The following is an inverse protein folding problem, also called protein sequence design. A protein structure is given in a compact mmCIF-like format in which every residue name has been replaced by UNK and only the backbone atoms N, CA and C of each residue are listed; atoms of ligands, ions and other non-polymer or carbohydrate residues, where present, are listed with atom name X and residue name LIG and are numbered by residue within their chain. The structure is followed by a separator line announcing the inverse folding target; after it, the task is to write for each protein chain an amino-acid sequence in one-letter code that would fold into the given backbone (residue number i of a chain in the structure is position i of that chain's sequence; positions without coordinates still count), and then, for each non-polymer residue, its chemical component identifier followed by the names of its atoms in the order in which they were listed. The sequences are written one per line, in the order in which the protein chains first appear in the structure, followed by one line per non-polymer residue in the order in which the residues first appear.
data_IF_721922951179
#
_entry.id   IF_721922951179
#
_cell.length_a   1.000
_cell.length_b   1.000
_cell.length_c   1.000
_cell.angle_alpha   90.00
_cell.angle_beta   90.00
_cell.angle_gamma   90.00
#
_symmetry.space_group_name_H-M   'P 1'
#
loop_
_entity.id
_entity.type
_entity.pdbx_description
1 polymer ?
#
# COMPACT_ATOMS: atom_id res chain seq x y z
N UNK A 1 -13.53 38.86 -4.36
CA UNK A 1 -14.80 37.81 -4.73
C UNK A 1 -13.90 36.59 -4.67
N UNK A 2 -14.21 35.71 -3.38
CA UNK A 2 -13.46 34.28 -3.28
C UNK A 2 -13.65 33.39 -4.24
N UNK A 3 -12.96 33.34 -5.13
CA UNK A 3 -13.68 32.22 -6.68
C UNK A 3 -13.11 30.75 -6.19
N UNK A 4 -14.43 30.16 -6.63
CA UNK A 4 -14.65 28.54 -7.16
C UNK A 4 -13.83 27.96 -6.98
N UNK A 5 -12.12 28.48 -7.34
CA UNK A 5 -11.02 27.81 -7.44
C UNK A 5 -10.18 27.43 -5.56
N UNK A 6 -10.97 28.00 -4.56
CA UNK A 6 -10.90 27.50 -3.01
C UNK A 6 -11.36 26.40 -2.36
N UNK A 7 -12.42 26.32 -2.53
CA UNK A 7 -13.64 25.02 -2.63
C UNK A 7 -13.06 23.92 -3.29
N UNK A 8 -12.62 24.02 -5.25
CA UNK A 8 -11.89 23.01 -5.08
C UNK A 8 -10.54 22.53 -4.55
N UNK A 9 -9.44 23.54 -3.93
CA UNK A 9 -8.57 23.06 -3.40
C UNK A 9 -8.58 22.75 -2.10
N UNK A 10 -9.85 22.67 -1.07
CA UNK A 10 -10.60 22.15 0.30
C UNK A 10 -10.97 21.01 0.29
N UNK A 11 -11.33 20.81 -1.30
CA UNK A 11 -12.50 19.11 -1.44
C UNK A 11 -11.85 18.27 -2.14
N UNK A 12 -10.58 18.59 -3.22
CA UNK A 12 -9.97 17.70 -3.92
C UNK A 12 -9.42 16.28 -2.84
N UNK A 13 -8.92 16.03 -1.56
CA UNK A 13 -8.86 15.07 -0.95
C UNK A 13 -9.81 14.12 -0.91
N UNK A 14 -10.71 14.90 -0.06
CA UNK A 14 -12.29 14.15 0.01
C UNK A 14 -12.55 13.26 -1.18
N UNK A 15 -12.65 13.88 -2.40
CA UNK A 15 -12.95 13.18 -3.57
C UNK A 15 -12.25 12.26 -3.74
N UNK A 16 -11.30 12.59 -4.04
CA UNK A 16 -10.02 11.53 -4.37
C UNK A 16 -10.53 10.14 -3.56
N UNK A 17 -10.06 10.31 -2.44
CA UNK A 17 -10.26 9.22 -1.42
C UNK A 17 -11.76 8.28 -1.75
N UNK A 18 -13.12 9.38 -1.90
CA UNK A 18 -14.12 8.41 -2.06
C UNK A 18 -14.06 8.12 -3.55
N UNK A 19 -13.89 8.14 -4.48
CA UNK A 19 -13.19 7.59 -5.63
C UNK A 19 -12.93 5.99 -5.85
N UNK A 20 -11.49 6.10 -4.59
CA UNK A 20 -10.68 5.03 -4.69
C UNK A 20 -11.74 4.17 -3.67
N UNK A 21 -11.96 4.40 -2.59
CA UNK A 21 -12.86 3.82 -1.89
C UNK A 21 -14.31 3.38 -2.70
N UNK A 22 -14.95 3.53 -3.36
CA UNK A 22 -15.64 3.14 -4.20
C UNK A 22 -14.98 2.49 -5.41
N UNK A 23 -14.19 2.67 -6.11
CA UNK A 23 -13.13 1.61 -7.05
C UNK A 23 -13.12 0.11 -6.42
N UNK A 24 -12.30 0.41 -4.80
CA UNK A 24 -11.97 -0.73 -4.22
C UNK A 24 -12.76 -1.40 -4.43
N UNK A 25 -14.05 -1.13 -3.58
CA UNK A 25 -15.56 -1.81 -2.93
C UNK A 25 -16.22 -2.51 -4.34
N UNK A 26 -15.47 -2.07 -5.84
CA UNK A 26 -16.71 -2.90 -6.64
C UNK A 26 -15.48 -3.84 -7.12
N UNK A 27 -14.54 -4.20 -6.52
CA UNK A 27 -13.84 -5.47 -7.09
C UNK A 27 -14.20 -6.66 -6.19
N UNK A 28 -15.02 -7.07 -5.99
CA UNK A 28 -15.25 -8.09 -5.03
C UNK A 28 -14.82 -9.47 -6.18
N UNK A 29 -13.95 -10.00 -6.25
CA UNK A 29 -13.22 -11.16 -7.25
C UNK A 29 -14.72 -12.57 -7.24
N UNK A 30 -14.59 -13.18 -8.44
CA UNK A 30 -15.63 -14.29 -8.33
C UNK A 30 -15.19 -15.21 -7.23
N UNK A 31 -16.78 -15.82 -6.90
CA UNK A 31 -16.36 -16.48 -5.87
C UNK A 31 -16.35 -18.13 -6.00
N UNK A 32 -14.79 -18.20 -6.01
CA UNK A 32 -14.37 -19.27 -6.43
C UNK A 32 -14.55 -21.03 -5.37
N UNK A 33 -15.02 -20.06 -3.88
CA UNK A 33 -14.77 -21.00 -3.07
C UNK A 33 -17.19 -21.48 -2.90
N UNK A 34 -17.22 -20.25 -3.51
CA UNK A 34 -18.88 -21.06 -3.82
C UNK A 34 -19.38 -22.03 -4.73
N UNK A 35 -18.18 -21.63 -5.94
CA UNK A 35 -18.18 -22.67 -6.97
C UNK A 35 -17.73 -24.25 -6.68
N UNK A 36 -16.70 -24.39 -5.89
CA UNK A 36 -16.32 -25.37 -5.29
C UNK A 36 -17.18 -25.99 -4.89
N UNK A 37 -17.73 -25.05 -3.69
CA UNK A 37 -18.67 -26.08 -2.84
C UNK A 37 -20.16 -26.78 -3.69
N UNK A 38 -20.42 -25.84 -4.68
CA UNK A 38 -21.74 -26.24 -5.64
C UNK A 38 -21.20 -27.42 -6.39
N UNK A 39 -19.83 -27.31 -6.63
CA UNK A 39 -19.33 -29.12 -7.63
C UNK A 39 -19.43 -29.58 -6.94
N UNK A 40 -18.74 -29.69 -5.29
CA UNK A 40 -19.15 -31.10 -4.45
C UNK A 40 -20.44 -31.25 -4.16
N UNK A 41 -21.17 -30.56 -4.00
CA UNK A 41 -22.95 -31.01 -3.60
C UNK A 41 -23.49 -31.25 -5.00
N UNK A 42 -22.82 -31.12 -6.43
CA UNK A 42 -23.10 -31.88 -7.85
C UNK A 42 -22.70 -33.11 -7.36
N UNK A 43 -21.07 -33.38 -7.31
CA UNK A 43 -20.77 -34.92 -7.01
C UNK A 43 -21.61 -35.48 -6.09
N UNK A 44 -22.23 -34.93 -5.01
CA UNK A 44 -22.50 -36.38 -4.39
C UNK A 44 -24.21 -36.43 -4.62
N UNK A 45 -24.31 -35.82 -5.86
CA UNK A 45 -26.05 -36.02 -6.01
C UNK A 45 -25.62 -37.45 -7.33
N UNK A 46 -24.72 -37.18 -7.83
CA UNK A 46 -24.52 -37.86 -9.06
C UNK A 46 -24.58 -39.52 -8.49
N UNK A 47 -25.01 -40.21 -9.49
CA UNK A 47 -25.47 -41.53 -9.44
C UNK A 47 -23.78 -42.28 -9.41
N UNK A 48 -23.81 -43.29 -8.22
CA UNK A 48 -22.52 -44.15 -8.39
C UNK A 48 -22.02 -44.88 -9.56
N UNK A 49 -23.09 -45.58 -10.29
CA UNK A 49 -23.27 -45.97 -11.72
C UNK A 49 -22.54 -45.32 -12.63
N UNK A 50 -22.46 -44.02 -12.53
CA UNK A 50 -21.88 -43.33 -13.36
C UNK A 50 -20.27 -42.52 -12.48
N UNK A 51 -19.37 -43.73 -13.04
CA UNK A 51 -18.10 -43.57 -12.39
C UNK A 51 -17.03 -42.50 -13.10
N UNK A 52 -17.24 -42.72 -14.50
CA UNK A 52 -16.51 -42.15 -15.39
C UNK A 52 -16.76 -40.65 -15.48
N UNK A 53 -17.78 -39.94 -15.11
CA UNK A 53 -18.14 -38.53 -15.18
C UNK A 53 -18.08 -38.22 -13.36
N UNK A 54 -18.23 -39.19 -12.61
CA UNK A 54 -18.11 -38.51 -10.74
C UNK A 54 -16.42 -38.08 -10.93
N UNK A 55 -15.61 -39.16 -12.14
CA UNK A 55 -13.97 -39.01 -11.76
C UNK A 55 -13.75 -37.87 -12.24
N UNK A 56 -14.02 -37.45 -13.50
CA UNK A 56 -13.94 -36.23 -14.26
C UNK A 56 -14.00 -34.91 -13.36
N UNK A 57 -15.28 -34.79 -12.78
CA UNK A 57 -15.92 -33.62 -11.96
C UNK A 57 -14.78 -33.77 -10.51
N UNK A 58 -14.44 -34.51 -10.18
CA UNK A 58 -13.40 -34.93 -9.35
C UNK A 58 -12.33 -34.40 -9.39
N UNK A 59 -11.68 -34.24 -10.89
CA UNK A 59 -10.81 -33.69 -11.56
C UNK A 59 -10.87 -32.72 -11.48
N UNK A 60 -11.89 -32.07 -12.13
CA UNK A 60 -12.27 -30.26 -12.17
C UNK A 60 -12.49 -29.83 -10.68
N UNK A 61 -12.96 -30.47 -9.82
CA UNK A 61 -12.92 -29.80 -8.63
C UNK A 61 -11.53 -29.55 -8.10
N UNK A 62 -10.33 -30.91 -7.87
CA UNK A 62 -9.33 -30.49 -7.79
C UNK A 62 -8.24 -29.48 -7.94
N UNK A 63 -8.61 -29.36 -9.72
CA UNK A 63 -7.71 -28.53 -10.66
C UNK A 63 -8.23 -27.03 -9.62
N UNK A 64 -9.68 -26.85 -9.79
CA UNK A 64 -9.93 -25.67 -9.30
C UNK A 64 -9.27 -25.54 -8.06
N UNK A 65 -9.25 -26.49 -6.96
CA UNK A 65 -8.47 -26.09 -5.42
C UNK A 65 -7.47 -25.81 -5.66
N UNK A 66 -6.59 -26.17 -6.58
CA UNK A 66 -5.02 -26.13 -7.08
C UNK A 66 -4.62 -24.50 -7.01
N UNK A 67 -5.72 -23.77 -8.07
CA UNK A 67 -5.71 -22.98 -8.46
C UNK A 67 -5.66 -21.45 -7.69
N UNK A 68 -6.71 -21.88 -6.38
CA UNK A 68 -7.21 -21.04 -5.40
C UNK A 68 -6.26 -21.14 -4.45
N UNK A 69 -5.68 -22.08 -4.15
CA UNK A 69 -4.32 -22.15 -3.33
C UNK A 69 -3.14 -21.59 -4.11
N UNK A 70 -2.67 -21.67 -5.13
CA UNK A 70 -1.70 -20.81 -5.93
C UNK A 70 -1.93 -19.50 -6.31
N UNK A 71 -2.88 -18.76 -6.36
CA UNK A 71 -4.29 -17.33 -5.99
C UNK A 71 -3.70 -16.68 -4.55
N UNK A 72 -3.77 -17.96 -3.70
CA UNK A 72 -3.72 -17.21 -2.16
C UNK A 72 -2.30 -17.56 -1.66
N UNK A 73 -1.37 -18.17 -2.15
CA UNK A 73 0.27 -18.14 -1.90
C UNK A 73 0.86 -17.06 -2.95
N UNK A 74 0.50 -16.62 -3.72
CA UNK A 74 0.87 -15.38 -4.66
C UNK A 74 0.36 -13.91 -4.17
N UNK A 75 -0.80 -14.21 -3.81
CA UNK A 75 -1.11 -13.25 -3.50
C UNK A 75 -0.94 -12.42 -1.85
N UNK A 76 -0.01 -14.05 -1.14
CA UNK A 76 0.47 -13.78 -0.05
C UNK A 76 1.88 -13.27 -0.34
N UNK A 77 2.66 -13.88 -1.11
CA UNK A 77 4.02 -13.52 -1.99
C UNK A 77 3.77 -11.96 -1.98
N UNK A 78 2.78 -11.40 -2.82
CA UNK A 78 2.56 -9.96 -3.25
C UNK A 78 2.10 -8.72 -2.26
N UNK A 79 1.32 -9.54 -0.76
CA UNK A 79 1.67 -8.82 0.54
C UNK A 79 2.64 -8.93 1.62
N UNK A 80 3.62 -10.08 1.22
CA UNK A 80 4.57 -10.11 1.57
C UNK A 80 6.09 -8.65 1.01
N UNK A 81 5.66 -8.65 -0.34
CA UNK A 81 6.71 -7.57 -1.30
C UNK A 81 6.16 -6.72 -0.69
N UNK A 82 4.76 -6.12 -1.14
CA UNK A 82 4.07 -4.94 -0.75
C UNK A 82 4.54 -4.54 0.94
N UNK A 83 4.36 -5.38 1.80
CA UNK A 83 4.84 -5.01 3.07
C UNK A 83 6.02 -4.54 2.84
N UNK A 84 7.28 -5.41 2.74
CA UNK A 84 8.74 -5.09 2.41
C UNK A 84 8.83 -3.89 2.00
N UNK A 85 8.27 -3.58 0.61
CA UNK A 85 8.43 -2.21 0.24
C UNK A 85 7.52 -0.81 1.17
N UNK A 86 6.74 -1.62 2.15
CA UNK A 86 6.13 -0.68 2.99
C UNK A 86 7.26 0.10 3.89
N UNK A 87 8.68 -0.10 3.87
CA UNK A 87 9.88 0.50 3.93
C UNK A 87 9.69 2.08 2.77
N UNK A 88 10.23 2.98 3.41
CA UNK A 88 10.27 4.73 2.75
C UNK A 88 9.61 4.98 1.61
N UNK A 89 8.45 4.71 1.40
CA UNK A 89 6.91 5.54 0.52
C UNK A 89 7.51 7.27 1.42
N UNK A 90 6.67 6.99 2.86
CA UNK A 90 6.65 8.49 3.91
C UNK A 90 8.28 9.47 3.40
N UNK A 91 9.29 8.73 3.16
CA UNK A 91 10.82 9.55 3.00
C UNK A 91 11.34 10.09 1.94
N UNK A 92 10.51 9.41 0.77
CA UNK A 92 10.33 9.81 -0.67
C UNK A 92 9.46 10.75 -0.27
N UNK A 93 7.99 10.99 0.06
CA UNK A 93 7.35 11.88 -0.30
C UNK A 93 8.02 13.27 0.71
N UNK A 94 8.20 13.03 1.78
CA UNK A 94 9.19 13.64 2.64
C UNK A 94 10.19 14.38 1.84
N UNK A 95 11.26 13.97 1.16
CA UNK A 95 12.32 14.40 0.83
C UNK A 95 11.71 15.25 -1.14
N UNK A 96 10.68 14.56 -1.19
CA UNK A 96 9.73 15.62 -2.44
C UNK A 96 9.20 16.74 -2.37
N UNK A 97 8.99 17.02 -0.77
CA UNK A 97 8.03 17.87 0.11
C UNK A 97 9.42 18.71 0.56
N UNK A 98 10.26 18.40 0.81
CA UNK A 98 11.87 19.55 1.16
C UNK A 98 11.91 20.23 0.10
N UNK A 99 12.57 19.32 -1.08
CA UNK A 99 12.64 19.66 -2.46
C UNK A 99 11.69 20.96 -3.20
N UNK A 100 10.92 20.73 -3.34
CA UNK A 100 9.86 21.68 -3.50
C UNK A 100 9.88 22.55 -2.79
N UNK A 101 9.52 22.70 -1.29
CA UNK A 101 9.94 23.52 -0.63
C UNK A 101 10.92 24.19 -0.86
N UNK A 102 12.20 23.86 -0.96
CA UNK A 102 13.57 24.89 -1.57
C UNK A 102 13.49 25.36 -3.03
N UNK A 103 12.68 24.99 -3.53
CA UNK A 103 12.37 25.31 -4.77
C UNK A 103 11.87 26.69 -4.73
N UNK A 104 10.14 26.37 -4.33
CA UNK A 104 9.45 27.47 -4.19
C UNK A 104 10.10 28.76 -2.80
N UNK A 105 10.82 28.55 -2.02
CA UNK A 105 11.23 28.94 -1.31
C UNK A 105 12.73 30.37 -2.21
N UNK A 106 13.39 29.38 -3.00
CA UNK A 106 14.18 30.54 -4.20
C UNK A 106 13.32 31.29 -5.50
N UNK A 107 12.52 31.55 -4.79
CA UNK A 107 11.39 32.32 -5.71
C UNK A 107 10.79 33.31 -5.04
N UNK A 108 10.74 33.16 -3.99
CA UNK A 108 10.07 34.24 -2.83
C UNK A 108 10.16 35.61 -3.04
N UNK A 109 9.74 36.58 -2.92
CA UNK A 109 10.42 37.93 -3.03
C UNK A 109 10.32 38.86 -1.42
N UNK A 110 11.97 38.34 -0.92
CA UNK A 110 11.98 38.42 0.46
C UNK A 110 11.72 40.00 1.08
N UNK A 111 10.83 40.97 0.19
CA UNK A 111 10.88 41.90 0.97
C UNK A 111 9.23 42.43 1.85
N UNK A 112 9.11 41.26 1.91
CA UNK A 112 7.64 41.61 2.70
C UNK A 112 7.97 41.95 4.17
N UNK A 113 7.58 42.26 4.92
CA UNK A 113 7.63 43.02 6.25
C UNK A 113 6.93 42.11 7.27
N UNK A 114 6.25 40.79 7.09
CA UNK A 114 6.09 39.29 7.80
C UNK A 114 7.19 38.21 7.34
N UNK A 115 8.10 38.59 7.12
CA UNK A 115 8.91 37.70 6.41
C UNK A 115 9.94 37.07 7.83
N UNK A 116 9.96 37.91 8.68
CA UNK A 116 10.67 37.37 9.89
C UNK A 116 9.81 36.50 10.47
N UNK A 117 8.59 36.39 10.83
CA UNK A 117 7.79 35.78 11.50
C UNK A 117 7.37 34.60 10.56
N UNK A 118 7.59 34.46 9.10
CA UNK A 118 7.29 33.20 8.55
C UNK A 118 8.51 32.19 8.33
N UNK A 119 9.84 33.47 8.22
CA UNK A 119 11.08 32.67 8.54
C UNK A 119 11.02 32.08 9.85
N UNK A 120 11.13 32.17 11.13
CA UNK A 120 10.95 31.52 12.50
C UNK A 120 9.83 30.59 12.30
N UNK A 121 8.83 30.76 12.09
CA UNK A 121 7.88 29.33 11.56
C UNK A 121 8.41 28.55 10.96
N UNK A 122 9.18 28.47 9.75
CA UNK A 122 9.56 27.54 8.78
C UNK A 122 10.83 26.99 9.39
N UNK A 123 11.54 27.53 10.48
CA UNK A 123 12.94 26.99 11.17
C UNK A 123 12.04 25.58 11.84
N UNK A 124 11.06 26.46 12.32
CA UNK A 124 10.09 25.40 13.39
C UNK A 124 9.75 24.19 12.76
N UNK A 125 9.34 24.46 11.74
CA UNK A 125 8.79 23.12 10.90
C UNK A 125 9.82 22.39 10.50
N UNK A 126 11.03 23.05 9.68
CA UNK A 126 12.25 21.46 9.11
C UNK A 126 12.68 21.24 10.26
N UNK A 127 12.91 22.21 11.47
CA UNK A 127 13.55 21.10 12.28
C UNK A 127 12.29 19.53 12.66
N UNK A 128 11.24 20.03 12.72
CA UNK A 128 10.01 18.85 12.70
C UNK A 128 10.02 17.63 11.49
N UNK A 129 10.11 18.57 10.70
CA UNK A 129 10.65 17.54 9.46
C UNK A 129 11.73 16.33 9.56
N UNK A 130 13.16 17.52 10.29
CA UNK A 130 14.56 16.82 10.23
C UNK A 130 14.42 15.80 11.58
N UNK A 131 13.87 15.89 12.80
CA UNK A 131 13.82 15.12 13.39
C UNK A 131 13.01 13.93 13.45
N UNK A 132 11.65 13.87 12.33
CA UNK A 132 10.85 12.93 11.95
C UNK A 132 11.47 12.20 10.72
N UNK A 133 12.29 12.57 10.31
CA UNK A 133 13.28 12.19 8.94
C UNK A 133 14.65 11.25 9.88
N UNK A 134 15.19 11.76 10.53
CA UNK A 134 16.13 11.12 11.19
C UNK A 134 15.79 10.20 12.22
N UNK A 135 14.30 10.06 12.67
CA UNK A 135 13.65 8.62 13.10
C UNK A 135 14.06 7.94 12.26
N UNK A 136 13.45 7.71 10.94
CA UNK A 136 13.67 7.10 9.78
C UNK A 136 14.79 6.39 9.51
N UNK A 137 15.85 7.29 9.32
CA UNK A 137 17.42 7.02 9.07
C UNK A 137 17.96 5.98 10.47
N UNK A 138 17.93 6.05 11.83
CA UNK A 138 18.29 5.74 12.82
C UNK A 138 17.57 4.56 12.88
N UNK A 139 16.76 4.21 12.39
CA UNK A 139 15.86 2.67 12.29
C UNK A 139 16.42 2.27 11.44
N UNK A 140 17.04 2.51 9.71
CA UNK A 140 17.54 2.10 9.55
C UNK A 140 19.04 1.70 9.03
N UNK A 141 19.49 2.56 9.80
CA UNK A 141 21.16 2.53 10.47
C UNK A 141 21.09 1.21 11.56
N UNK A 142 20.38 1.24 12.13
CA UNK A 142 20.06 0.66 13.57
C UNK A 142 19.74 -1.34 12.97
N UNK A 143 18.62 -1.36 11.80
CA UNK A 143 18.62 -2.63 11.63
C UNK A 143 19.86 -3.18 10.71
N UNK A 144 20.79 -2.45 10.16
CA UNK A 144 21.86 -2.70 9.23
C UNK A 144 22.75 -3.27 10.44
N UNK A 145 22.64 -2.34 11.61
CA UNK A 145 23.73 -3.41 12.73
C UNK A 145 23.72 -4.25 13.06
N UNK A 146 22.26 -4.49 13.38
CA UNK A 146 21.85 -5.50 14.02
C UNK A 146 22.21 -6.85 13.30
N UNK A 147 21.85 -6.89 11.82
CA UNK A 147 22.19 -7.71 10.99
C UNK A 147 23.85 -8.30 10.83
N UNK A 148 24.98 -6.81 11.08
CA UNK A 148 26.12 -7.66 11.29
C UNK A 148 26.90 -7.86 12.40
N UNK A 149 26.20 -7.89 13.43
CA UNK A 149 25.91 -9.01 15.02
C UNK A 149 26.02 -10.26 15.12
N UNK A 150 24.72 -10.59 13.60
CA UNK A 150 24.36 -12.00 14.05
C UNK A 150 25.30 -13.11 13.09
N UNK A 151 26.00 -12.26 11.87
CA UNK A 151 27.37 -13.00 11.15
C UNK A 151 28.29 -13.22 12.42
N UNK A 152 28.95 -12.10 13.07
CA UNK A 152 30.02 -12.62 14.05
C UNK A 152 29.85 -13.57 14.89
N UNK A 153 28.39 -13.66 15.09
CA UNK A 153 28.30 -14.98 16.54
C UNK A 153 27.94 -15.94 15.75
N UNK A 154 28.03 -16.45 14.29
CA UNK A 154 28.02 -17.74 13.76
C UNK A 154 29.16 -18.09 12.75
N UNK A 155 30.57 -17.58 13.18
CA UNK A 155 31.58 -18.02 13.13
C UNK A 155 32.51 -18.90 13.65
#
# INVERSE_FOLDING_TARGET
MPGIAEIALGAAPIAGGALLGVAAGNLRGPDVRGAIKADLELLDQLPEENAELRARLRESINARIVDLIDATEKSRELREIASSYKGNWRDIVVFICAVLFTIVWWNVPHSRTNWLVMFVFLILLSGVVAVYASRGVIRALASLRVSRHKDDSAG
#
